data_IF_618578111496
#
_entry.id   IF_618578111496
#
_cell.length_a   1.000
_cell.length_b   1.000
_cell.length_c   1.000
_cell.angle_alpha   90.00
_cell.angle_beta   90.00
_cell.angle_gamma   90.00
#
_symmetry.space_group_name_H-M   'P 1'
#
loop_
_entity.id
_entity.type
_entity.pdbx_description
1 polymer ?
#
# COMPACT_ATOMS: atom_id res chain seq x y z
N UNK A 1 -43.20 -3.67 -42.25
CA UNK A 1 -43.85 -2.24 -41.41
C UNK A 1 -43.24 -2.68 -40.09
N UNK A 2 -42.55 -1.83 -39.77
CA UNK A 2 -41.55 -1.27 -38.29
C UNK A 2 -42.54 -1.36 -37.24
N UNK A 3 -41.48 -0.94 -35.93
CA UNK A 3 -42.07 -1.64 -34.99
C UNK A 3 -42.77 -1.23 -33.94
N UNK A 4 -42.85 -2.27 -32.54
CA UNK A 4 -43.01 -1.56 -31.37
C UNK A 4 -42.50 -0.98 -29.99
N UNK A 5 -41.96 -0.01 -29.90
CA UNK A 5 -41.26 0.53 -28.97
C UNK A 5 -41.62 0.65 -27.74
N UNK A 6 -41.25 -0.55 -26.68
CA UNK A 6 -41.19 0.26 -25.26
C UNK A 6 -40.63 0.66 -24.84
N UNK A 7 -39.71 1.96 -24.44
CA UNK A 7 -38.79 1.98 -23.70
C UNK A 7 -39.53 1.91 -22.33
N UNK A 8 -38.44 1.82 -21.22
CA UNK A 8 -38.86 2.05 -19.96
C UNK A 8 -37.04 1.42 -19.66
N UNK A 9 -36.41 3.23 -19.84
CA UNK A 9 -35.97 4.04 -18.64
C UNK A 9 -36.73 3.55 -17.48
N UNK A 10 -35.51 2.32 -16.60
CA UNK A 10 -35.75 2.73 -14.93
C UNK A 10 -34.33 3.30 -14.71
N UNK A 11 -34.12 4.25 -14.62
CA UNK A 11 -33.39 5.13 -14.04
C UNK A 11 -33.14 4.77 -12.91
N UNK A 12 -32.90 3.90 -11.49
CA UNK A 12 -32.84 3.43 -10.09
C UNK A 12 -32.58 4.73 -9.30
N UNK A 13 -33.52 5.01 -8.85
CA UNK A 13 -33.98 5.77 -7.71
C UNK A 13 -33.46 5.02 -6.81
N UNK A 14 -32.42 5.27 -5.99
CA UNK A 14 -31.81 4.89 -4.56
C UNK A 14 -31.96 5.76 -3.76
N UNK A 15 -32.68 6.03 -2.74
CA UNK A 15 -33.31 6.44 -1.32
C UNK A 15 -31.91 6.88 -0.22
N UNK A 16 -31.79 8.13 0.03
CA UNK A 16 -30.39 8.24 0.26
C UNK A 16 -30.22 7.60 1.96
N UNK A 17 -31.14 6.37 2.05
CA UNK A 17 -31.20 5.61 3.13
C UNK A 17 -30.25 3.88 2.79
N UNK A 18 -29.99 4.02 1.56
CA UNK A 18 -29.55 2.87 0.58
C UNK A 18 -27.74 2.91 1.29
N UNK A 19 -27.79 2.04 2.38
CA UNK A 19 -26.11 1.42 2.89
C UNK A 19 -25.66 1.20 1.22
N UNK A 20 -24.04 1.75 1.11
CA UNK A 20 -23.90 0.86 0.11
C UNK A 20 -23.27 -0.52 0.66
N UNK A 21 -23.26 -1.09 -0.72
CA UNK A 21 -23.38 -2.68 -0.52
C UNK A 21 -21.45 -2.63 -0.39
N UNK A 22 -20.98 -2.52 0.69
CA UNK A 22 -19.83 -3.10 1.00
C UNK A 22 -19.11 -4.32 0.53
N UNK A 23 -18.37 -4.75 -0.41
CA UNK A 23 -18.38 -5.85 -1.14
C UNK A 23 -16.99 -6.62 0.32
N UNK A 24 -17.35 -7.44 1.11
CA UNK A 24 -16.56 -8.50 1.95
C UNK A 24 -15.24 -8.89 1.12
N UNK A 25 -14.37 -8.80 1.88
CA UNK A 25 -12.68 -9.24 1.41
C UNK A 25 -12.32 -10.72 2.19
N UNK A 26 -11.92 -12.09 1.58
CA UNK A 26 -11.36 -12.74 2.27
C UNK A 26 -9.85 -12.14 2.79
N UNK A 27 -9.92 -12.93 4.37
CA UNK A 27 -8.08 -12.08 4.86
C UNK A 27 -7.54 -13.44 5.38
N UNK A 28 -6.45 -13.31 5.10
CA UNK A 28 -4.99 -14.09 6.04
C UNK A 28 -5.40 -13.75 7.30
N UNK A 29 -4.46 -14.22 7.99
CA UNK A 29 -3.89 -13.68 9.62
C UNK A 29 -2.81 -12.89 9.21
N UNK A 30 -1.65 -13.28 8.62
CA UNK A 30 -0.95 -12.21 7.94
C UNK A 30 0.14 -12.31 6.72
N UNK A 31 0.16 -11.51 5.94
CA UNK A 31 0.37 -11.38 4.61
C UNK A 31 1.81 -10.93 5.12
N UNK A 32 3.20 -11.83 4.48
CA UNK A 32 4.28 -11.62 4.94
C UNK A 32 4.77 -11.15 3.06
N UNK A 33 5.38 -9.79 3.07
CA UNK A 33 6.36 -9.43 2.06
C UNK A 33 7.93 -9.64 2.29
N UNK A 34 8.23 -10.31 1.26
CA UNK A 34 9.51 -10.95 1.07
C UNK A 34 10.57 -10.20 0.27
N UNK A 35 11.16 -9.28 1.18
CA UNK A 35 12.61 -8.96 0.23
C UNK A 35 11.84 -7.97 -0.74
N UNK A 36 12.85 -6.67 -1.17
CA UNK A 36 12.61 -6.14 -1.82
C UNK A 36 14.20 -5.20 -3.00
N UNK A 37 13.79 -5.50 -4.10
CA UNK A 37 14.68 -5.04 -5.04
C UNK A 37 14.90 -4.08 -6.36
N UNK A 38 15.63 -3.18 -6.30
CA UNK A 38 15.82 -2.52 -7.57
C UNK A 38 15.61 -3.71 -8.67
N UNK A 39 14.90 -3.19 -9.97
CA UNK A 39 15.07 -3.96 -10.97
C UNK A 39 16.24 -4.04 -11.89
N UNK A 40 16.94 -2.79 -11.60
CA UNK A 40 18.68 -3.10 -12.23
C UNK A 40 19.13 -4.46 -11.42
N UNK A 41 19.16 -4.69 -10.11
CA UNK A 41 19.92 -5.38 -9.40
C UNK A 41 19.29 -6.77 -9.75
N UNK A 42 18.05 -7.12 -10.29
CA UNK A 42 17.48 -8.49 -10.74
C UNK A 42 17.73 -8.84 -11.99
N UNK A 43 18.17 -7.88 -12.88
CA UNK A 43 18.75 -7.55 -14.21
C UNK A 43 19.74 -8.12 -14.05
N UNK A 44 20.82 -7.36 -13.19
CA UNK A 44 22.40 -7.35 -13.59
C UNK A 44 22.94 -8.51 -12.44
N UNK A 45 22.42 -9.05 -11.30
CA UNK A 45 23.25 -9.61 -10.59
C UNK A 45 22.04 -10.36 -9.83
N UNK A 46 21.50 -11.03 -10.22
CA UNK A 46 20.62 -12.44 -10.12
C UNK A 46 21.17 -13.57 -8.99
N UNK A 47 22.85 -13.45 -8.53
CA UNK A 47 23.04 -14.05 -7.69
C UNK A 47 23.19 -13.95 -6.45
N UNK A 48 23.39 -12.42 -6.30
CA UNK A 48 22.78 -11.61 -5.35
C UNK A 48 21.32 -11.93 -4.58
N UNK A 49 20.55 -11.58 -5.32
CA UNK A 49 19.24 -11.68 -5.62
C UNK A 49 18.94 -13.43 -4.78
N UNK A 50 19.00 -14.27 -5.18
CA UNK A 50 18.97 -15.80 -5.54
C UNK A 50 19.61 -15.97 -3.92
N UNK A 51 21.00 -15.35 -3.58
CA UNK A 51 21.62 -15.51 -2.35
C UNK A 51 20.84 -14.99 -0.88
N UNK A 52 20.27 -13.56 -1.29
CA UNK A 52 19.16 -12.59 -0.48
C UNK A 52 17.78 -13.79 -0.25
N UNK A 53 17.52 -14.51 -1.30
CA UNK A 53 16.04 -15.13 -0.84
C UNK A 53 16.29 -16.30 -0.12
N UNK A 54 17.95 -16.81 -0.38
CA UNK A 54 18.30 -18.07 0.41
C UNK A 54 18.07 -17.34 2.15
N UNK A 55 18.64 -16.09 2.00
CA UNK A 55 19.21 -15.47 3.79
C UNK A 55 17.34 -15.55 4.19
N UNK A 56 16.26 -14.73 3.09
CA UNK A 56 14.70 -14.73 3.97
C UNK A 56 14.16 -16.36 4.22
N UNK A 57 13.94 -17.78 3.46
CA UNK A 57 13.44 -18.27 3.76
C UNK A 57 13.49 -19.26 4.89
N UNK A 58 14.46 -19.06 6.32
CA UNK A 58 13.89 -19.53 6.93
C UNK A 58 13.86 -18.69 8.29
N UNK A 59 13.64 -17.56 7.40
CA UNK A 59 12.53 -16.18 8.13
C UNK A 59 11.38 -15.78 8.25
N UNK A 60 10.80 -15.94 6.87
CA UNK A 60 9.56 -16.64 6.81
C UNK A 60 8.78 -18.07 7.65
N UNK A 61 9.56 -19.31 7.52
CA UNK A 61 9.37 -19.92 8.04
C UNK A 61 9.37 -19.69 9.64
N UNK A 62 10.11 -18.82 10.35
CA UNK A 62 10.18 -18.55 11.66
C UNK A 62 8.67 -17.61 11.99
N UNK A 63 8.32 -16.86 11.06
CA UNK A 63 7.26 -16.03 11.05
C UNK A 63 5.99 -16.36 11.53
N UNK A 64 5.80 -17.80 10.11
CA UNK A 64 4.76 -18.37 9.89
C UNK A 64 4.50 -19.60 11.33
N UNK A 65 5.44 -19.85 11.83
CA UNK A 65 5.63 -20.47 13.15
C UNK A 65 5.67 -20.03 14.23
N UNK A 66 5.78 -18.52 14.21
CA UNK A 66 5.46 -17.43 15.34
C UNK A 66 3.63 -16.97 14.78
N UNK A 67 3.31 -17.21 14.16
CA UNK A 67 1.76 -17.05 13.83
C UNK A 67 0.85 -18.77 14.16
N UNK A 68 1.39 -19.31 13.87
CA UNK A 68 0.80 -20.84 14.31
C UNK A 68 1.04 -20.85 15.89
N UNK A 69 1.75 -20.48 16.65
CA UNK A 69 2.08 -20.66 18.29
C UNK A 69 0.81 -19.24 18.33
N UNK A 70 0.27 -18.09 17.79
CA UNK A 70 -0.35 -17.40 18.20
C UNK A 70 -2.07 -17.92 17.91
N UNK A 71 -2.01 -18.13 16.70
CA UNK A 71 -3.47 -18.17 16.15
C UNK A 71 -3.75 -19.85 16.07
N UNK A 72 -2.76 -20.63 16.13
CA UNK A 72 -3.28 -22.30 15.81
C UNK A 72 -2.62 -22.93 14.67
N UNK A 73 -2.76 -24.13 14.55
CA UNK A 73 -2.22 -24.84 13.50
C UNK A 73 -3.24 -24.46 11.89
N UNK A 74 -4.48 -24.01 12.35
CA UNK A 74 -5.40 -23.45 10.97
C UNK A 74 -4.83 -22.09 10.51
N UNK A 75 -4.06 -21.68 10.79
CA UNK A 75 -3.60 -20.18 11.04
C UNK A 75 -3.23 -20.19 9.32
N UNK A 76 -3.58 -19.16 8.31
CA UNK A 76 -3.77 -18.52 7.00
C UNK A 76 -2.46 -17.64 7.28
N UNK A 77 -1.45 -17.36 6.36
CA UNK A 77 -0.67 -16.71 6.30
C UNK A 77 -0.21 -16.93 4.58
N UNK A 78 -0.42 -16.13 4.07
CA UNK A 78 0.31 -15.16 2.27
C UNK A 78 1.43 -14.68 2.35
N UNK A 79 2.35 -14.92 1.35
CA UNK A 79 3.77 -14.30 1.05
C UNK A 79 3.16 -13.06 -0.04
N UNK A 80 4.28 -12.40 -0.02
CA UNK A 80 4.00 -11.39 -1.36
C UNK A 80 5.37 -10.57 -2.13
N UNK A 81 5.38 -10.43 -2.90
CA UNK A 81 6.64 -9.62 -3.29
C UNK A 81 6.09 -8.08 -3.97
N UNK A 82 6.26 -6.98 -3.37
CA UNK A 82 5.72 -5.74 -4.46
C UNK A 82 7.50 -5.45 -5.33
N UNK A 83 7.01 -5.45 -6.47
CA UNK A 83 7.75 -4.95 -7.42
C UNK A 83 7.64 -3.32 -7.81
N UNK A 84 8.80 -2.77 -7.43
CA UNK A 84 8.97 -1.04 -8.12
C UNK A 84 8.81 -1.04 -9.55
N UNK A 85 7.55 -0.89 -10.05
CA UNK A 85 7.55 -0.63 -11.43
C UNK A 85 7.43 0.56 -11.59
N UNK A 86 7.03 1.48 -10.62
CA UNK A 86 6.61 2.75 -10.44
C UNK A 86 7.73 3.29 -10.63
N UNK A 87 8.67 3.63 -9.80
CA UNK A 87 10.06 4.35 -10.21
C UNK A 87 11.13 3.90 -10.86
N UNK A 88 10.29 2.67 -11.82
CA UNK A 88 11.41 1.71 -12.70
C UNK A 88 10.85 1.41 -13.63
N UNK A 89 9.88 2.71 -14.31
CA UNK A 89 8.19 1.74 -15.07
C UNK A 89 8.88 1.66 -17.06
N UNK A 90 10.47 2.31 -17.12
CA UNK A 90 10.88 1.60 -17.97
C UNK A 90 11.48 0.23 -18.61
N UNK A 91 11.69 -0.15 -17.56
CA UNK A 91 12.59 -1.60 -17.82
C UNK A 91 11.29 -2.67 -18.23
N UNK A 92 11.81 -3.53 -18.71
CA UNK A 92 10.87 -4.88 -19.48
C UNK A 92 10.50 -6.02 -18.38
N UNK A 93 9.28 -6.29 -17.90
CA UNK A 93 8.40 -6.99 -17.31
C UNK A 93 8.71 -8.67 -17.85
N UNK A 94 8.90 -8.80 -19.56
CA UNK A 94 8.58 -10.50 -19.37
C UNK A 94 10.91 -10.60 -19.52
N UNK A 95 11.37 -9.95 -19.11
CA UNK A 95 13.06 -9.73 -19.05
C UNK A 95 13.49 -9.61 -17.35
N UNK A 96 12.65 -8.83 -16.76
CA UNK A 96 12.66 -9.08 -14.80
C UNK A 96 11.67 -10.03 -14.35
N UNK A 97 10.60 -10.30 -14.67
CA UNK A 97 9.61 -11.40 -13.54
C UNK A 97 10.13 -12.89 -14.24
N UNK A 98 10.38 -13.24 -15.27
CA UNK A 98 10.99 -14.81 -14.85
C UNK A 98 12.65 -15.09 -13.80
N UNK A 99 13.49 -14.07 -14.14
CA UNK A 99 14.82 -13.61 -13.31
C UNK A 99 14.41 -13.89 -12.10
N UNK A 100 13.56 -12.82 -11.72
CA UNK A 100 12.87 -12.55 -10.04
C UNK A 100 12.18 -13.93 -9.51
N UNK A 101 11.19 -14.73 -9.83
CA UNK A 101 10.59 -15.83 -9.67
C UNK A 101 11.12 -16.95 -10.00
N UNK A 102 12.35 -16.98 -10.87
CA UNK A 102 13.21 -18.53 -10.84
C UNK A 102 14.55 -18.04 -9.91
N UNK A 103 14.90 -17.28 -9.39
CA UNK A 103 15.97 -17.14 -8.50
C UNK A 103 14.94 -17.33 -6.69
N UNK A 104 13.82 -17.16 -6.78
CA UNK A 104 12.63 -17.51 -5.49
C UNK A 104 12.96 -18.86 -5.37
N UNK A 105 12.34 -19.39 -6.88
CA UNK A 105 12.30 -21.04 -6.90
C UNK A 105 13.29 -21.79 -6.54
N UNK A 106 14.48 -21.09 -7.15
CA UNK A 106 16.00 -21.90 -6.92
C UNK A 106 16.10 -21.52 -5.43
N UNK A 107 15.62 -20.69 -4.74
CA UNK A 107 15.96 -20.36 -3.37
C UNK A 107 15.20 -21.31 -2.12
N UNK A 108 13.91 -21.64 -2.97
CA UNK A 108 13.32 -22.26 -2.21
C UNK A 108 11.95 -21.26 -1.04
N UNK A 109 11.81 -19.84 -1.83
CA UNK A 109 10.79 -18.94 -1.58
C UNK A 109 10.11 -19.30 -2.55
N UNK A 110 8.85 -19.74 -1.62
CA UNK A 110 7.32 -19.59 -1.83
C UNK A 110 6.79 -18.05 -1.99
N UNK A 111 6.32 -17.40 -3.16
CA UNK A 111 6.15 -16.23 -3.59
C UNK A 111 4.42 -16.68 -3.93
N UNK A 112 3.32 -15.87 -3.20
CA UNK A 112 2.00 -16.06 -3.73
C UNK A 112 1.56 -15.69 -4.26
N UNK A 113 2.01 -14.10 -4.12
CA UNK A 113 1.58 -12.97 -4.82
C UNK A 113 2.75 -11.77 -5.17
N UNK A 114 2.52 -11.75 -6.61
CA UNK A 114 3.40 -9.99 -6.88
C UNK A 114 2.31 -8.69 -7.06
N UNK A 115 2.89 -7.64 -6.79
CA UNK A 115 2.31 -6.60 -6.97
C UNK A 115 2.93 -6.03 -7.76
N UNK A 116 2.36 -4.80 -7.99
CA UNK A 116 2.86 -3.53 -9.32
C UNK A 116 2.72 -2.80 -8.00
N UNK A 117 4.09 -2.05 -8.18
CA UNK A 117 3.94 -0.59 -6.72
C UNK A 117 2.97 0.81 -7.74
N UNK A 118 2.88 0.65 -8.75
CA UNK A 118 2.85 1.59 -9.80
C UNK A 118 1.01 0.78 -9.26
N UNK A 119 0.50 -0.35 -9.09
CA UNK A 119 -1.05 -0.26 -8.93
C UNK A 119 -1.43 0.47 -7.61
N UNK A 120 -0.43 0.89 -6.33
CA UNK A 120 -0.58 1.58 -5.60
C UNK A 120 -0.62 3.00 -6.28
N UNK A 121 -0.78 3.68 -7.36
CA UNK A 121 -1.19 5.03 -7.94
C UNK A 121 -2.62 4.90 -8.58
N UNK A 122 -2.53 3.79 -9.37
CA UNK A 122 -3.61 3.30 -10.56
C UNK A 122 -3.73 1.90 -10.48
N UNK A 123 -5.14 1.27 -10.57
CA UNK A 123 -5.12 0.08 -10.67
C UNK A 123 -6.51 -0.22 -11.72
N UNK A 124 -6.08 -0.59 -12.78
CA UNK A 124 -7.35 -1.22 -13.73
C UNK A 124 -7.97 -2.73 -12.97
N UNK A 125 -9.23 -2.45 -13.54
CA UNK A 125 -10.40 -4.05 -12.99
C UNK A 125 -9.59 -4.66 -14.12
N UNK A 126 -9.72 -6.34 -13.85
CA UNK A 126 -9.03 -7.21 -14.96
C UNK A 126 -9.82 -8.03 -15.00
N UNK A 127 -10.12 -8.84 -16.43
CA UNK A 127 -11.12 -9.60 -16.39
C UNK A 127 -10.41 -10.84 -17.48
N UNK A 128 -10.50 -12.28 -17.14
CA UNK A 128 -9.52 -12.81 -18.27
C UNK A 128 -8.00 -12.46 -18.87
N UNK A 129 -6.92 -12.19 -17.98
CA UNK A 129 -6.22 -11.32 -18.21
C UNK A 129 -5.93 -9.95 -18.82
N UNK A 130 -6.72 -9.45 -19.18
CA UNK A 130 -6.88 -7.81 -19.63
C UNK A 130 -7.89 -6.59 -19.15
N UNK A 131 -7.13 -5.84 -18.93
CA UNK A 131 -7.67 -4.49 -18.33
C UNK A 131 -9.07 -4.24 -19.17
N UNK A 132 -9.87 -3.65 -18.07
CA UNK A 132 -11.14 -3.26 -18.38
C UNK A 132 -11.37 -1.67 -17.76
N UNK A 133 -12.23 -1.21 -18.55
CA UNK A 133 -12.99 -0.07 -17.85
C UNK A 133 -11.93 1.12 -17.85
N UNK A 134 -11.51 2.33 -16.85
CA UNK A 134 -10.83 3.35 -16.44
C UNK A 134 -10.48 2.76 -15.45
N UNK A 135 -8.96 3.30 -14.99
CA UNK A 135 -8.25 2.77 -14.37
C UNK A 135 -8.78 3.18 -12.36
N UNK A 136 -8.97 2.80 -11.81
CA UNK A 136 -9.46 3.26 -10.16
C UNK A 136 -7.94 4.21 -10.10
N UNK A 137 -8.32 5.57 -9.36
CA UNK A 137 -6.65 6.25 -9.02
C UNK A 137 -6.79 6.70 -7.47
N UNK A 138 -6.00 5.09 -7.10
CA UNK A 138 -5.98 4.53 -6.01
C UNK A 138 -5.39 5.67 -4.95
N UNK A 139 -4.09 6.02 -5.36
CA UNK A 139 -3.42 7.18 -4.74
C UNK A 139 -4.02 8.39 -4.74
N UNK A 140 -4.83 8.65 -5.57
CA UNK A 140 -5.98 9.76 -5.43
C UNK A 140 -6.93 9.90 -4.03
N UNK A 141 -7.54 8.40 -4.32
CA UNK A 141 -8.53 8.05 -3.45
C UNK A 141 -8.09 8.09 -2.15
N UNK A 142 -6.53 8.22 -1.63
CA UNK A 142 -6.15 7.65 -0.01
C UNK A 142 -5.57 8.98 -0.03
N UNK A 143 -5.33 10.26 -1.02
CA UNK A 143 -4.59 11.27 -0.69
C UNK A 143 -5.69 12.15 -0.35
N UNK A 144 -7.19 12.26 -0.69
CA UNK A 144 -8.42 12.79 -0.68
C UNK A 144 -9.09 12.34 0.72
N UNK A 145 -8.28 11.38 1.57
CA UNK A 145 -8.56 10.89 2.99
C UNK A 145 -7.53 12.03 3.86
N UNK A 146 -6.28 11.86 3.47
CA UNK A 146 -5.54 12.89 4.83
C UNK A 146 -6.05 13.86 4.94
N UNK A 147 -6.52 13.79 6.78
CA UNK A 147 -6.78 14.49 7.94
C UNK A 147 -5.58 15.74 8.06
N UNK A 148 -5.31 16.92 7.59
CA UNK A 148 -4.48 17.50 8.37
C UNK A 148 -4.40 17.48 9.48
N UNK A 149 -3.24 17.50 10.37
CA UNK A 149 -3.89 17.89 12.14
C UNK A 149 -3.27 19.19 11.74
N UNK A 150 -4.39 19.81 11.85
CA UNK A 150 -4.35 21.58 12.64
C UNK A 150 -3.91 21.62 13.83
N UNK A 151 -2.75 22.20 13.69
CA UNK A 151 -2.16 23.04 15.15
C UNK A 151 -2.18 24.53 15.72
N UNK A 152 -3.24 24.57 16.44
CA UNK A 152 -3.68 25.61 17.49
C UNK A 152 -2.95 26.30 17.79
N UNK A 153 -2.33 27.65 17.84
CA UNK A 153 -2.31 28.24 16.64
C UNK A 153 -1.82 28.03 15.37
N UNK A 154 -3.09 27.90 14.36
CA UNK A 154 -2.63 28.17 13.08
C UNK A 154 -2.30 29.56 12.88
N UNK A 155 -0.36 29.40 12.57
CA UNK A 155 0.02 30.79 12.04
C UNK A 155 -0.60 30.90 10.23
N UNK A 156 -1.14 30.36 9.25
CA UNK A 156 -1.33 29.99 8.02
C UNK A 156 -0.18 29.98 7.25
N UNK A 157 1.03 29.46 7.61
CA UNK A 157 2.26 29.95 7.28
C UNK A 157 2.83 28.44 6.33
N UNK A 158 1.99 27.67 6.77
CA UNK A 158 2.21 26.56 5.30
C UNK A 158 0.69 26.06 4.79
N UNK A 159 0.95 26.02 3.86
CA UNK A 159 -0.55 25.57 2.49
C UNK A 159 -0.97 24.04 3.01
N UNK A 160 -2.39 23.74 3.30
CA UNK A 160 -2.69 22.62 3.75
C UNK A 160 -2.06 21.17 2.90
N UNK A 161 -2.04 20.40 3.70
CA UNK A 161 -1.12 19.45 3.11
C UNK A 161 -1.84 18.79 1.46
N UNK A 162 -3.39 18.83 1.29
CA UNK A 162 -3.92 18.97 0.03
C UNK A 162 -2.93 19.88 -0.85
N UNK A 163 -2.67 20.47 -0.73
CA UNK A 163 -1.87 21.65 -1.78
C UNK A 163 -0.66 21.81 -1.40
N UNK A 164 0.03 21.33 -0.59
CA UNK A 164 1.53 21.50 -0.77
C UNK A 164 2.29 19.94 -0.82
N UNK A 165 1.43 18.87 -0.56
CA UNK A 165 2.39 18.00 -0.67
C UNK A 165 2.54 17.45 0.38
N UNK A 166 3.04 17.63 1.44
CA UNK A 166 3.81 17.52 2.34
C UNK A 166 2.93 17.30 3.88
N UNK A 167 3.29 16.41 4.50
CA UNK A 167 2.53 16.10 5.83
C UNK A 167 3.60 16.15 6.98
N UNK A 168 2.75 17.31 7.67
CA UNK A 168 4.06 16.86 9.51
C UNK A 168 3.24 16.47 10.72
N UNK A 169 3.93 15.93 11.36
CA UNK A 169 3.41 15.08 12.60
C UNK A 169 3.44 15.70 14.22
N UNK A 170 3.72 17.33 13.49
CA UNK A 170 3.97 18.54 14.79
C UNK A 170 4.29 19.94 14.24
N UNK A 171 4.20 20.52 15.03
CA UNK A 171 5.32 21.54 14.92
C UNK A 171 6.44 21.93 14.47
N UNK A 172 6.98 22.53 13.92
CA UNK A 172 8.23 22.89 13.41
C UNK A 172 9.00 24.09 14.35
N UNK A 173 10.28 23.89 14.33
CA UNK A 173 11.35 24.80 15.41
C UNK A 173 11.20 26.46 14.41
N UNK A 174 10.92 26.95 15.95
CA UNK A 174 10.68 28.99 15.60
C UNK A 174 11.98 29.34 14.87
N UNK A 175 12.85 28.94 14.42
CA UNK A 175 13.76 29.14 13.26
C UNK A 175 13.05 30.10 12.02
N UNK A 176 11.99 29.34 11.56
CA UNK A 176 11.47 29.74 10.20
C UNK A 176 10.07 30.71 11.09
N UNK A 177 9.79 30.93 12.14
CA UNK A 177 8.48 32.01 12.41
C UNK A 177 8.99 33.01 12.11
N UNK A 178 8.20 34.55 11.37
CA UNK A 178 8.03 35.68 11.22
C UNK A 178 8.50 36.30 12.64
N UNK A 179 9.73 37.05 12.36
CA UNK A 179 10.22 38.02 13.45
C UNK A 179 9.03 38.93 13.60
N UNK A 180 8.61 38.67 15.12
CA UNK A 180 8.11 40.50 15.98
C UNK A 180 9.24 41.18 16.09
N UNK A 181 9.39 42.55 15.34
CA UNK A 181 10.41 43.22 15.54
C UNK A 181 10.61 43.42 17.07
N UNK A 182 9.67 43.63 17.87
CA UNK A 182 9.55 43.84 19.91
C UNK A 182 10.36 42.64 20.27
N UNK A 183 10.02 41.72 20.04
CA UNK A 183 10.16 40.30 21.05
C UNK A 183 11.92 39.56 21.00
N UNK A 184 12.55 39.66 22.05
CA UNK A 184 13.56 38.58 21.88
C UNK A 184 13.14 37.17 21.15
N UNK A 185 13.93 36.95 20.12
CA UNK A 185 13.93 35.18 19.39
C UNK A 185 14.28 34.23 20.75
N UNK A 186 13.04 33.90 21.54
CA UNK A 186 13.29 32.36 22.10
C UNK A 186 13.14 31.24 21.39
N UNK A 187 14.62 30.35 21.13
CA UNK A 187 14.29 28.94 20.67
C UNK A 187 13.70 27.95 21.29
N UNK A 188 12.75 27.72 20.24
CA UNK A 188 11.68 26.28 20.43
C UNK A 188 12.08 25.42 19.68
N UNK A 189 12.05 24.31 19.98
CA UNK A 189 12.25 22.59 19.59
C UNK A 189 11.16 22.73 18.32
N UNK A 190 11.57 21.76 17.38
CA UNK A 190 10.87 20.95 16.83
C UNK A 190 9.58 20.07 17.63
N UNK A 191 8.36 19.84 17.84
CA UNK A 191 7.83 19.39 18.77
C UNK A 191 6.49 18.09 17.80
N UNK A 192 6.76 17.06 18.29
CA UNK A 192 5.67 16.05 17.68
C UNK A 192 4.28 15.71 18.34
N UNK A 193 3.57 15.75 17.94
CA UNK A 193 2.16 16.09 18.60
C UNK A 193 1.55 14.78 19.63
N UNK A 194 1.15 14.48 20.14
CA UNK A 194 1.15 13.55 20.80
C UNK A 194 2.13 12.72 21.63
N UNK A 195 3.18 13.33 21.29
CA UNK A 195 4.51 12.91 21.66
C UNK A 195 4.26 12.44 23.71
N UNK A 196 5.10 11.48 24.10
CA UNK A 196 5.49 11.05 25.59
C UNK A 196 6.60 12.10 26.09
N UNK A 197 7.78 11.35 26.18
CA UNK A 197 9.05 12.08 26.75
C UNK A 197 10.40 12.61 25.90
N UNK A 198 9.93 12.63 24.40
CA UNK A 198 10.63 12.98 23.90
C UNK A 198 9.67 13.30 22.21
N UNK A 199 10.12 14.42 21.13
CA UNK A 199 9.55 14.61 20.21
C UNK A 199 10.65 14.18 18.93
N UNK A 200 9.99 13.44 18.12
CA UNK A 200 10.51 13.18 16.93
C UNK A 200 9.77 13.76 15.70
N UNK A 201 10.08 15.15 15.23
CA UNK A 201 9.47 15.62 14.13
C UNK A 201 9.98 15.11 12.39
N UNK A 202 8.98 14.76 12.10
CA UNK A 202 8.87 14.32 10.82
C UNK A 202 8.14 16.08 9.56
N UNK A 203 9.06 15.55 8.79
CA UNK A 203 7.76 16.21 7.45
C UNK A 203 8.30 15.35 6.17
N UNK A 204 6.84 15.11 5.54
CA UNK A 204 6.84 13.93 4.76
C UNK A 204 6.52 14.51 3.27
N UNK A 205 7.28 14.73 2.63
CA UNK A 205 6.29 14.69 1.06
C UNK A 205 5.72 13.65 0.43
N UNK A 206 4.54 13.31 0.29
CA UNK A 206 3.31 12.87 -0.16
C UNK A 206 3.58 12.66 -1.64
N UNK A 207 3.55 13.53 -2.36
CA UNK A 207 3.47 14.18 -3.87
C UNK A 207 4.27 15.52 -4.26
N UNK A 208 5.34 15.20 -5.45
CA UNK A 208 5.25 16.77 -6.12
C UNK A 208 4.67 16.86 -7.08
N UNK A 209 3.90 18.06 -7.50
CA UNK A 209 2.96 18.55 -8.64
C UNK A 209 4.69 18.87 -9.50
N UNK A 210 4.48 18.84 -11.20
CA UNK A 210 5.08 19.25 -12.30
C UNK A 210 4.00 19.39 -13.40
N UNK A 211 5.10 19.57 -14.47
CA UNK A 211 4.72 19.59 -16.18
C UNK A 211 5.58 18.48 -16.50
N UNK A 212 4.53 17.73 -17.26
CA UNK A 212 4.83 16.70 -18.01
C UNK A 212 6.00 17.24 -19.43
N UNK A 213 6.28 16.40 -20.42
CA UNK A 213 7.04 16.24 -21.85
C UNK A 213 5.70 17.42 -23.21
N UNK A 214 4.72 17.22 -22.69
CA UNK A 214 3.66 17.54 -23.38
C UNK A 214 2.80 18.80 -22.53
N UNK A 215 3.51 18.82 -21.88
CA UNK A 215 2.98 20.29 -20.93
C UNK A 215 1.96 20.44 -20.29
N UNK A 216 1.70 19.26 -19.62
CA UNK A 216 0.23 18.73 -18.54
C UNK A 216 0.74 18.51 -17.23
N UNK A 217 -0.21 19.25 -16.28
CA UNK A 217 0.16 18.37 -15.07
C UNK A 217 0.25 17.39 -14.85
N UNK A 218 1.43 16.59 -13.96
CA UNK A 218 1.35 15.45 -13.52
C UNK A 218 1.74 15.34 -11.86
N UNK A 219 1.11 14.57 -11.18
CA UNK A 219 1.35 14.57 -10.01
C UNK A 219 2.24 12.86 -9.38
N UNK A 220 3.42 13.58 -9.23
CA UNK A 220 4.61 12.23 -8.71
C UNK A 220 4.38 12.24 -7.24
N UNK A 221 3.45 10.76 -7.11
CA UNK A 221 3.59 10.07 -5.91
C UNK A 221 4.64 9.80 -5.00
N UNK A 222 5.40 9.98 -4.12
CA UNK A 222 6.40 9.49 -3.28
C UNK A 222 5.78 7.96 -2.53
N UNK A 223 7.80 7.45 -2.75
CA UNK A 223 7.79 6.04 -2.15
C UNK A 223 7.02 5.82 -0.38
N UNK A 224 7.25 6.64 0.57
CA UNK A 224 6.42 6.65 1.49
C UNK A 224 4.95 6.50 1.30
N UNK A 225 4.46 7.39 0.38
CA UNK A 225 2.63 7.34 0.60
C UNK A 225 2.25 6.23 -0.86
N UNK A 226 2.86 5.60 -1.71
CA UNK A 226 2.73 4.47 -2.12
C UNK A 226 2.65 3.08 -1.52
N UNK A 227 3.93 3.07 -0.28
CA UNK A 227 4.25 2.25 0.44
C UNK A 227 2.57 2.64 1.27
N UNK A 228 2.26 3.25 1.77
CA UNK A 228 1.10 3.59 2.61
C UNK A 228 0.05 3.07 1.66
N UNK A 229 -0.33 3.17 0.98
CA UNK A 229 -1.54 2.56 -0.14
C UNK A 229 -1.15 1.39 -0.32
N UNK A 230 -0.21 0.73 -0.26
CA UNK A 230 0.44 -0.70 -0.44
C UNK A 230 0.16 -1.42 1.08
N UNK A 231 0.56 -0.76 1.97
CA UNK A 231 -0.43 -1.74 3.33
C UNK A 231 -2.03 -1.60 3.12
N UNK A 232 -2.16 -0.57 3.07
CA UNK A 232 -4.11 -0.45 3.20
C UNK A 232 -4.26 -1.15 2.21
N UNK A 233 -3.92 -1.58 0.79
CA UNK A 233 -4.32 -3.00 -0.14
C UNK A 233 -4.17 -4.03 0.75
N UNK A 234 -2.79 -4.52 1.34
CA UNK A 234 -2.91 -5.79 1.82
C UNK A 234 -3.54 -6.08 3.22
N UNK A 235 -4.18 -4.61 3.73
CA UNK A 235 -5.01 -4.98 4.89
C UNK A 235 -6.00 -4.51 4.82
N UNK A 236 -6.70 -4.99 3.24
CA UNK A 236 -7.83 -4.85 2.51
C UNK A 236 -8.73 -3.68 3.16
N UNK A 237 -8.35 -2.56 3.36
CA UNK A 237 -9.19 -1.43 3.79
C UNK A 237 -9.43 -0.53 2.62
N UNK A 238 -9.35 -0.34 1.36
CA UNK A 238 -9.56 0.14 0.65
C UNK A 238 -10.89 -1.07 -0.48
N UNK A 239 -11.77 0.25 -0.77
CA UNK A 239 -13.00 0.29 -1.37
C UNK A 239 -13.64 1.17 -2.52
N UNK A 240 -13.89 0.87 -3.47
CA UNK A 240 -13.76 2.27 -4.85
C UNK A 240 -15.30 1.66 -5.02
N UNK A 241 -16.19 2.79 -5.18
CA UNK A 241 -17.96 2.31 -5.01
C UNK A 241 -17.99 1.07 -4.36
N UNK A 242 -17.78 0.60 -2.98
CA UNK A 242 -18.14 -0.52 -2.32
C UNK A 242 -17.10 -1.65 -2.60
N UNK A 243 -16.98 -1.74 -4.15
CA UNK A 243 -16.01 -2.39 -4.57
C UNK A 243 -14.38 -3.05 -4.08
N UNK A 244 -13.91 -3.96 -4.03
CA UNK A 244 -12.57 -4.22 -3.78
C UNK A 244 -11.33 -4.10 -5.25
N UNK A 245 -10.56 -3.02 -4.12
CA UNK A 245 -9.47 -2.76 -5.04
C UNK A 245 -8.23 -3.68 -5.38
N UNK A 246 -8.23 -3.63 -6.11
CA UNK A 246 -6.59 -4.72 -6.70
C UNK A 246 -6.90 -6.07 -6.61
N UNK A 247 -7.90 -6.59 -6.80
CA UNK A 247 -8.13 -8.21 -6.86
C UNK A 247 -7.57 -8.92 -7.37
N UNK A 248 -6.84 -10.02 -6.74
CA UNK A 248 -5.55 -10.69 -7.31
C UNK A 248 -5.89 -11.73 -8.74
N UNK A 249 -5.68 -11.29 -9.66
CA UNK A 249 -6.02 -12.33 -10.89
C UNK A 249 -4.91 -13.66 -11.03
N UNK A 250 -5.84 -14.49 -11.15
CA UNK A 250 -4.63 -15.74 -11.48
C UNK A 250 -3.38 -15.85 -12.34
N UNK A 251 -2.51 -15.93 -11.83
CA UNK A 251 -1.29 -16.14 -13.46
C UNK A 251 -1.16 -17.36 -14.13
N UNK A 252 -1.97 -17.07 -15.26
CA UNK A 252 -1.43 -18.14 -16.54
C UNK A 252 -0.14 -18.60 -17.25
N UNK A 253 0.17 -19.72 -16.60
CA UNK A 253 1.84 -20.22 -16.56
C UNK A 253 2.17 -20.10 -18.41
N UNK A 254 0.84 -20.54 -18.79
CA UNK A 254 0.68 -20.66 -20.14
C UNK A 254 1.18 -19.79 -21.07
N UNK A 255 0.76 -18.44 -20.61
CA UNK A 255 0.95 -17.75 -21.32
C UNK A 255 2.20 -16.40 -20.98
N UNK A 256 3.09 -16.12 -22.16
CA UNK A 256 4.26 -15.40 -22.14
C UNK A 256 3.88 -13.75 -21.25
N UNK A 257 5.09 -13.78 -20.43
CA UNK A 257 5.05 -12.17 -19.69
C UNK A 257 4.60 -11.65 -20.53
N UNK A 258 4.05 -9.72 -20.26
CA UNK A 258 3.91 -8.76 -20.98
C UNK A 258 5.01 -8.15 -21.25
N UNK A 259 5.45 -7.44 -22.00
CA UNK A 259 6.69 -6.61 -22.34
C UNK A 259 6.01 -4.88 -21.88
N UNK A 260 4.93 -4.37 -21.22
CA UNK A 260 4.94 -3.55 -20.75
C UNK A 260 4.23 -3.40 -19.15
N UNK A 261 4.75 -2.75 -18.55
CA UNK A 261 3.89 -2.87 -16.85
C UNK A 261 2.53 -3.18 -17.22
N UNK A 262 2.13 -1.78 -17.41
CA UNK A 262 0.41 -1.86 -17.26
C UNK A 262 -0.02 -3.08 -17.83
N UNK A 263 0.56 -3.60 -18.44
CA UNK A 263 0.00 -5.24 -19.06
C UNK A 263 0.06 -6.07 -18.38
N UNK A 264 0.37 -6.29 -16.84
CA UNK A 264 1.03 -6.71 -16.08
C UNK A 264 -0.39 -6.51 -15.08
N UNK A 265 -1.00 -7.70 -14.58
CA UNK A 265 -2.09 -7.63 -13.60
C UNK A 265 -1.65 -6.82 -12.40
N UNK A 266 -2.50 -6.07 -11.30
CA UNK A 266 -2.11 -5.04 -10.46
C UNK A 266 -1.36 -6.27 -9.34
N UNK A 267 -2.36 -7.20 -9.10
CA UNK A 267 -1.77 -8.12 -8.14
C UNK A 267 -1.82 -9.51 -8.74
N UNK A 268 -0.74 -10.50 -8.78
CA UNK A 268 -1.07 -11.37 -9.37
C UNK A 268 -0.79 -12.88 -8.59
N UNK A 269 -1.99 -13.79 -8.18
CA UNK A 269 -1.50 -14.96 -7.48
C UNK A 269 -0.76 -16.13 -8.38
N UNK A 270 0.04 -16.16 -7.73
CA UNK A 270 1.24 -16.84 -8.65
C UNK A 270 0.82 -18.63 -7.90
N UNK A 271 0.08 -18.86 -6.85
CA UNK A 271 -0.08 -20.21 -6.39
C UNK A 271 -1.10 -20.42 -6.29
N UNK A 272 -1.94 -21.04 -7.10
CA UNK A 272 -3.40 -21.39 -7.28
C UNK A 272 -4.13 -21.32 -5.97
N UNK A 273 -3.29 -22.72 -4.50
CA UNK A 273 -3.55 -22.78 -3.47
C UNK A 273 -3.12 -21.77 -2.31
N UNK A 274 -3.29 -20.61 -2.96
CA UNK A 274 -2.61 -19.41 -2.06
C UNK A 274 -3.73 -19.00 -0.86
N UNK A 275 -3.75 -18.66 0.41
CA UNK A 275 -4.08 -17.93 1.42
C UNK A 275 -4.60 -16.86 0.84
N UNK A 276 -5.59 -15.98 1.25
CA UNK A 276 -5.78 -14.79 0.80
C UNK A 276 -5.02 -13.90 0.81
N UNK A 277 -5.06 -12.73 -0.56
CA UNK A 277 -4.08 -11.53 -0.48
C UNK A 277 -4.16 -10.66 0.98
N UNK A 278 -5.18 -10.05 1.42
CA UNK A 278 -4.87 -9.32 2.21
C UNK A 278 -5.23 -10.30 3.27
N UNK A 279 -4.92 -9.39 4.60
CA UNK A 279 -4.49 -10.04 5.70
C UNK A 279 -5.02 -8.99 6.75
N UNK A 280 -4.96 -9.44 8.03
CA UNK A 280 -5.52 -8.50 9.49
C UNK A 280 -4.30 -7.69 10.09
N UNK A 281 -2.93 -8.43 9.61
CA UNK A 281 -1.76 -8.29 9.88
C UNK A 281 -0.97 -8.30 8.90
N UNK A 282 -0.03 -7.01 8.72
CA UNK A 282 0.87 -7.37 7.55
C UNK A 282 2.48 -7.52 8.22
N UNK A 283 3.77 -8.44 7.66
CA UNK A 283 4.67 -8.19 7.93
C UNK A 283 5.47 -7.57 6.67
N UNK A 284 6.46 -6.85 6.91
CA UNK A 284 7.46 -6.61 5.41
C UNK A 284 8.61 -6.91 6.28
N UNK A 285 9.50 -7.67 5.42
CA UNK A 285 10.96 -7.68 5.54
C UNK A 285 11.97 -6.86 4.49
N UNK A 286 12.27 -5.77 5.11
CA UNK A 286 12.84 -4.85 4.37
C UNK A 286 14.21 -4.17 4.56
N UNK A 287 15.28 -3.68 3.59
CA UNK A 287 16.39 -3.35 3.80
C UNK A 287 16.00 -2.38 5.24
N UNK A 288 17.49 -1.97 5.67
CA UNK A 288 18.11 -1.31 6.80
C UNK A 288 17.18 0.46 6.28
N UNK A 289 17.82 0.43 4.47
CA UNK A 289 17.53 1.83 4.29
C UNK A 289 16.19 2.04 4.17
N UNK A 290 15.07 0.95 4.50
CA UNK A 290 13.94 1.76 4.54
C UNK A 290 13.16 2.13 5.57
N UNK A 291 14.18 1.89 7.11
CA UNK A 291 14.03 3.04 7.92
C UNK A 291 12.55 4.13 8.41
N UNK A 292 13.68 5.12 7.47
CA UNK A 292 12.89 6.60 7.30
C UNK A 292 11.13 6.46 6.46
N UNK A 293 11.35 5.25 5.28
CA UNK A 293 10.47 5.16 4.72
C UNK A 293 9.06 4.77 6.11
N UNK A 294 9.58 3.59 6.18
CA UNK A 294 8.11 2.83 7.37
C UNK A 294 7.99 3.98 8.18
N UNK A 295 9.00 4.44 9.11
CA UNK A 295 8.45 5.53 10.19
C UNK A 295 7.49 6.52 9.46
N UNK A 296 8.00 6.82 8.19
CA UNK A 296 6.73 7.95 6.98
C UNK A 296 5.37 7.05 7.05
N UNK A 297 5.63 6.29 6.44
CA UNK A 297 3.84 5.35 6.64
C UNK A 297 3.24 5.47 7.65
N UNK A 298 3.81 4.99 9.15
CA UNK A 298 2.99 4.80 10.03
C UNK A 298 2.39 6.10 10.22
N UNK A 299 3.40 7.52 10.16
CA UNK A 299 3.26 8.89 10.32
C UNK A 299 1.53 8.79 9.03
N UNK A 300 1.69 8.74 7.81
CA UNK A 300 0.97 8.68 7.18
C UNK A 300 -0.28 8.45 7.31
N UNK A 301 -0.14 6.66 7.77
CA UNK A 301 -1.37 5.84 8.30
C UNK A 301 -2.54 6.72 9.08
N UNK A 302 -1.71 6.89 10.05
CA UNK A 302 -2.13 7.99 11.32
C UNK A 302 -3.07 9.20 11.21
N UNK A 303 -2.60 9.78 9.95
CA UNK A 303 -3.16 11.18 9.38
C UNK A 303 -4.60 10.29 8.24
N UNK A 304 -5.03 9.55 8.23
CA UNK A 304 -5.97 9.14 7.08
C UNK A 304 -7.09 9.06 7.94
N UNK A 305 -8.28 9.61 7.56
CA UNK A 305 -9.75 9.39 7.73
C UNK A 305 -10.06 8.01 7.01
N UNK A 306 -10.34 6.81 7.27
CA UNK A 306 -10.20 5.55 6.80
C UNK A 306 -11.91 5.40 6.95
N UNK A 307 -12.53 4.33 5.80
CA UNK A 307 -14.06 3.98 5.82
C UNK A 307 -14.97 3.05 7.16
N UNK A 308 -14.89 4.14 8.47
CA UNK A 308 -15.59 2.81 9.40
C UNK A 308 -16.35 1.89 9.47
N UNK A 309 -16.96 1.96 8.12
CA UNK A 309 -17.81 0.89 8.02
C UNK A 309 -16.90 -0.09 7.47
N UNK A 310 -15.53 -0.53 6.78
CA UNK A 310 -14.73 -1.17 6.20
C UNK A 310 -14.12 -1.53 7.28
N UNK A 311 -13.59 -0.58 8.55
CA UNK A 311 -12.86 -1.13 9.46
C UNK A 311 -13.79 -2.39 10.18
N UNK A 312 -15.11 -1.87 10.66
CA UNK A 312 -16.05 -2.35 11.75
C UNK A 312 -16.45 -3.92 10.88
N UNK A 313 -16.37 -4.29 9.08
CA UNK A 313 -16.68 -4.96 8.88
C UNK A 313 -15.36 -6.43 8.37
N UNK A 314 -14.26 -5.58 8.80
CA UNK A 314 -12.53 -6.08 9.12
C UNK A 314 -12.98 -6.45 10.55
N UNK A 315 -12.97 -5.73 11.56
CA UNK A 315 -13.19 -6.40 12.88
C UNK A 315 -14.24 -7.42 13.14
N UNK A 316 -15.06 -7.32 12.60
CA UNK A 316 -16.45 -8.53 12.96
C UNK A 316 -15.73 -9.89 11.74
N UNK A 317 -15.11 -9.41 10.88
CA UNK A 317 -14.89 -10.47 10.27
C UNK A 317 -13.90 -11.47 11.04
N UNK A 318 -12.76 -10.50 11.85
CA UNK A 318 -11.78 -11.08 12.53
C UNK A 318 -12.12 -11.70 13.91
N UNK A 319 -13.17 -11.39 14.45
CA UNK A 319 -14.01 -11.75 15.84
C UNK A 319 -14.27 -13.28 15.34
N UNK A 320 -15.26 -13.15 14.32
CA UNK A 320 -15.88 -14.25 13.70
C UNK A 320 -15.41 -15.11 12.78
N UNK A 321 -14.04 -15.27 12.71
CA UNK A 321 -13.49 -16.18 12.27
C UNK A 321 -12.92 -17.65 12.65
N UNK A 322 -12.85 -18.84 12.10
CA UNK A 322 -12.81 -20.08 12.87
C UNK A 322 -11.63 -19.72 13.53
N UNK A 323 -10.56 -19.39 13.48
CA UNK A 323 -9.37 -18.88 13.92
C UNK A 323 -9.36 -17.09 14.43
N UNK A 324 -10.36 -16.78 15.57
CA UNK A 324 -10.35 -15.52 15.74
C UNK A 324 -8.96 -14.80 16.11
N UNK A 325 -8.78 -13.54 15.77
CA UNK A 325 -8.30 -12.78 15.49
C UNK A 325 -8.67 -11.27 16.26
N UNK A 326 -7.98 -10.51 17.52
CA UNK A 326 -7.93 -8.93 17.92
C UNK A 326 -7.29 -8.57 16.87
N UNK A 327 -8.23 -7.11 16.22
CA UNK A 327 -7.71 -6.68 15.25
C UNK A 327 -7.76 -5.10 16.19
N UNK A 328 -6.53 -4.34 16.01
CA UNK A 328 -6.59 -3.03 16.86
C UNK A 328 -7.21 -2.09 15.60
N UNK A 329 -8.33 -1.13 16.15
CA UNK A 329 -8.90 -0.11 15.41
C UNK A 329 -7.42 0.34 14.56
N UNK A 330 -7.15 1.35 15.10
CA UNK A 330 -5.28 1.89 14.45
C UNK A 330 -4.63 0.88 13.22
N UNK A 331 -4.63 0.83 12.34
CA UNK A 331 -4.49 0.25 11.01
C UNK A 331 -2.46 0.55 11.19
N UNK A 332 -2.33 1.74 11.47
CA UNK A 332 -1.32 1.47 11.63
C UNK A 332 -0.34 0.66 12.73
N UNK A 333 -0.96 0.14 13.94
CA UNK A 333 -0.78 -1.01 14.91
C UNK A 333 -0.74 -2.60 14.06
N UNK A 334 -1.13 -2.68 12.70
CA UNK A 334 -1.06 -3.58 12.03
C UNK A 334 -0.01 -4.40 11.38
N UNK A 335 0.47 -3.38 11.18
CA UNK A 335 2.55 -3.09 10.54
C UNK A 335 3.24 -4.11 11.69
N UNK A 336 4.13 -4.86 11.05
CA UNK A 336 5.39 -5.71 11.34
C UNK A 336 6.25 -5.05 10.79
N UNK A 337 7.59 -4.94 11.06
CA UNK A 337 8.51 -5.01 10.37
C UNK A 337 9.73 -5.87 10.43
N UNK A 338 10.59 -6.27 9.77
CA UNK A 338 11.81 -6.99 9.94
C UNK A 338 13.44 -6.41 8.90
N UNK A 339 13.62 -5.47 9.47
CA UNK A 339 14.58 -4.55 9.21
C UNK A 339 16.14 -5.38 9.14
N UNK A 340 16.93 -5.86 7.29
CA UNK A 340 17.34 -6.81 6.94
C UNK A 340 18.62 -6.05 6.80
N UNK A 341 20.12 -7.16 7.23
CA UNK A 341 21.36 -6.11 7.10
C UNK A 341 21.67 -6.25 5.60
N UNK A 342 21.53 -5.03 4.72
CA UNK A 342 21.82 -5.38 3.23
C UNK A 342 21.64 -4.09 2.88
N UNK A 343 22.59 -3.52 2.04
CA UNK A 343 22.61 -1.99 1.20
C UNK A 343 21.50 -1.72 0.47
#
# INVERSE_FOLDING_TARGET
MAPNTRTSDAGGYTEASERPLIEPIDLSHLSIEVGHFYLDDIADDIDGVTAEFRRIVPLVAAFVESARIRFGDDVRVSTCYLIDDYFQSDTDPARILPKLLGAADEAGLRIDYLARESACWQTSVFADGVPLGEPVPVAEMVAARIVAEPAPPDTGARPPTAQSGWLCNGRRSSLEEPAQAMRARVYRPPEEFGRREHSIFLDVQLWSNGIDAAGMPVTRWSCPFLAAVWHLLRLGMLRYHGAAVAQPQPWDRTQPWPQRWQDVAPVLRLEPDATPFAAYQTLSMLPKRYIGIEHSVRVILDHLALDDDVLAQVIEHGANNPVPVSIPDKVSERLSHLLLDGS
#
